data_IF_938244566677
#
_entry.id   IF_938244566677
#
_cell.length_a   1.000
_cell.length_b   1.000
_cell.length_c   1.000
_cell.angle_alpha   90.00
_cell.angle_beta   90.00
_cell.angle_gamma   90.00
#
_symmetry.space_group_name_H-M   'P 1'
#
loop_
_entity.id
_entity.type
_entity.pdbx_description
1 polymer ?
#
# COMPACT_ATOMS: atom_id res chain seq x y z
N UNK A 1 22.83 20.40 6.62
CA UNK A 1 22.18 19.97 5.45
C UNK A 1 21.41 20.89 5.08
N UNK A 2 21.72 21.44 3.53
CA UNK A 2 20.68 22.90 2.75
C UNK A 2 19.67 22.33 2.38
N UNK A 3 18.47 22.20 2.89
CA UNK A 3 17.07 22.54 2.14
C UNK A 3 17.07 23.01 0.59
N UNK A 4 17.09 22.33 -0.15
CA UNK A 4 16.85 23.07 -1.92
C UNK A 4 15.08 22.70 -2.23
N UNK A 5 14.57 23.56 -1.66
CA UNK A 5 13.05 23.94 -2.18
C UNK A 5 13.08 24.68 -3.32
N UNK A 6 13.17 23.95 -4.60
CA UNK A 6 13.12 24.52 -6.09
C UNK A 6 11.27 25.25 -6.21
N UNK A 7 11.15 26.12 -5.76
CA UNK A 7 9.96 26.65 -6.30
C UNK A 7 9.71 27.22 -7.46
N UNK A 8 9.06 26.22 -8.46
CA UNK A 8 8.62 26.53 -9.58
C UNK A 8 7.52 27.18 -9.97
N UNK A 9 7.50 28.31 -10.61
CA UNK A 9 5.89 29.32 -11.15
C UNK A 9 4.95 28.40 -11.42
N UNK A 10 4.68 27.63 -11.29
CA UNK A 10 3.17 26.42 -11.29
C UNK A 10 3.07 26.00 -10.00
N UNK A 11 3.09 26.49 -8.76
CA UNK A 11 2.46 25.85 -7.58
C UNK A 11 3.36 24.22 -7.33
N UNK A 12 4.32 23.82 -7.78
CA UNK A 12 4.68 22.64 -8.00
C UNK A 12 5.92 23.08 -6.17
N UNK A 13 6.05 22.34 -5.72
CA UNK A 13 7.28 21.85 -4.74
C UNK A 13 7.85 20.60 -4.74
N UNK A 14 8.83 20.65 -5.08
CA UNK A 14 10.14 19.43 -4.97
C UNK A 14 11.08 19.52 -3.86
N UNK A 15 9.93 17.81 -3.35
CA UNK A 15 10.90 17.40 -2.10
C UNK A 15 12.13 16.30 -2.55
N UNK A 16 13.35 16.91 -2.69
CA UNK A 16 14.02 16.16 -2.82
C UNK A 16 14.80 14.35 -1.19
N UNK A 17 13.84 14.38 -1.36
CA UNK A 17 14.05 13.08 -0.07
C UNK A 17 13.20 11.76 -0.39
N UNK A 18 13.59 10.60 0.13
CA UNK A 18 13.15 9.39 0.46
C UNK A 18 11.84 9.68 0.81
N UNK A 19 10.71 9.45 0.14
CA UNK A 19 8.95 9.15 0.08
C UNK A 19 9.21 8.90 1.40
N UNK A 20 9.49 7.59 1.91
CA UNK A 20 9.57 6.97 3.05
C UNK A 20 9.80 7.63 4.54
N UNK A 21 10.47 8.87 4.23
CA UNK A 21 11.22 10.05 5.13
C UNK A 21 10.24 11.20 5.05
N UNK A 22 9.48 11.78 4.03
CA UNK A 22 9.07 12.66 3.86
C UNK A 22 7.71 12.71 5.06
N UNK A 23 7.53 14.12 5.76
CA UNK A 23 6.07 14.24 6.02
C UNK A 23 4.81 14.12 5.50
N UNK A 24 4.16 13.42 5.61
CA UNK A 24 2.42 14.00 4.92
C UNK A 24 1.76 15.16 5.29
N UNK A 25 1.16 15.21 3.88
CA UNK A 25 -0.26 16.26 4.31
C UNK A 25 -0.82 16.28 5.24
N UNK A 26 -1.23 17.23 5.94
CA UNK A 26 -1.98 16.96 7.41
C UNK A 26 -3.75 17.14 7.00
N UNK A 27 -3.03 17.95 5.61
CA UNK A 27 -4.90 17.80 4.75
C UNK A 27 -5.38 16.63 4.17
N UNK A 28 -6.83 16.74 2.87
CA UNK A 28 -6.73 15.39 2.62
C UNK A 28 -6.23 15.68 1.15
N UNK A 29 -5.40 14.93 1.08
CA UNK A 29 -4.36 14.83 -0.43
C UNK A 29 -4.64 13.24 -1.21
N UNK A 30 -4.26 13.39 -2.30
CA UNK A 30 -4.21 12.36 -3.11
C UNK A 30 -2.76 12.08 -3.62
N UNK A 31 -2.50 10.98 -3.76
CA UNK A 31 -0.98 10.51 -4.24
C UNK A 31 -1.15 9.85 -6.23
N UNK A 32 -0.34 10.45 -6.66
CA UNK A 32 0.28 9.94 -7.95
C UNK A 32 1.36 9.47 -8.23
N UNK A 33 1.48 8.48 -8.47
CA UNK A 33 3.60 7.75 -9.16
C UNK A 33 3.40 6.68 -9.50
N UNK A 34 4.96 6.46 -9.85
CA UNK A 34 5.71 5.16 -10.61
C UNK A 34 6.01 4.89 -9.68
N UNK A 35 5.36 3.46 -8.77
CA UNK A 35 6.22 3.65 -7.16
C UNK A 35 7.31 2.26 -7.45
N UNK A 36 9.06 2.54 -7.55
CA UNK A 36 9.80 1.67 -7.58
C UNK A 36 9.38 0.40 -6.70
N UNK A 37 9.92 -0.58 -7.96
CA UNK A 37 9.27 -1.88 -7.73
C UNK A 37 10.16 -2.46 -6.53
N UNK A 38 11.14 -2.17 -6.17
CA UNK A 38 11.37 -2.79 -4.68
C UNK A 38 11.08 -2.10 -3.65
N UNK A 39 10.93 -0.95 -3.66
CA UNK A 39 9.87 -0.35 -2.43
C UNK A 39 8.82 -0.21 -2.49
N UNK A 40 8.03 -0.63 -3.32
CA UNK A 40 6.19 -0.98 -3.49
C UNK A 40 5.41 -1.35 -2.22
N UNK A 41 5.94 -2.06 -1.62
CA UNK A 41 5.14 -2.36 -0.21
C UNK A 41 5.52 -2.15 0.86
N UNK A 42 6.34 -0.97 1.00
CA UNK A 42 7.41 -0.17 1.98
C UNK A 42 5.85 1.07 1.85
N UNK A 43 6.16 1.65 0.61
CA UNK A 43 5.41 2.72 0.23
C UNK A 43 3.82 2.46 0.70
N UNK A 44 3.18 1.53 0.25
CA UNK A 44 1.76 0.69 0.45
C UNK A 44 1.42 0.73 1.96
N UNK A 45 2.40 0.07 2.88
CA UNK A 45 2.16 0.16 4.48
C UNK A 45 2.22 1.82 4.98
N UNK A 46 3.13 1.96 4.43
CA UNK A 46 3.09 3.37 4.89
C UNK A 46 2.05 4.80 4.45
N UNK A 47 1.19 4.39 3.58
CA UNK A 47 0.02 5.06 2.81
C UNK A 47 -1.31 4.29 3.97
N UNK A 48 -1.05 3.04 4.19
CA UNK A 48 -2.59 2.48 3.84
C UNK A 48 -2.49 1.70 5.32
N UNK A 49 -1.45 1.54 6.30
CA UNK A 49 -1.39 0.76 7.34
C UNK A 49 -2.55 1.66 8.65
N UNK A 50 -2.40 3.32 8.77
CA UNK A 50 -2.81 4.25 9.01
C UNK A 50 -3.47 4.94 8.77
N UNK A 51 -5.18 4.43 8.70
CA UNK A 51 -6.29 5.21 8.28
C UNK A 51 -6.18 5.99 8.72
N UNK A 52 -5.87 7.28 9.25
CA UNK A 52 -6.12 8.24 10.10
C UNK A 52 -5.05 9.15 9.12
N UNK A 53 -4.37 8.72 8.24
CA UNK A 53 -3.69 9.82 7.24
C UNK A 53 -4.72 10.19 6.91
N UNK A 54 -5.32 11.42 5.98
CA UNK A 54 -5.85 12.20 5.27
C UNK A 54 -6.24 11.36 4.28
N UNK A 55 -5.87 11.21 3.32
CA UNK A 55 -5.39 10.18 2.02
C UNK A 55 -6.58 9.93 1.71
N UNK A 56 -6.99 10.23 0.18
CA UNK A 56 -8.15 9.97 -0.21
C UNK A 56 -8.17 9.24 -1.43
N UNK A 57 -7.30 9.62 -1.93
CA UNK A 57 -7.06 8.17 -3.40
C UNK A 57 -5.58 8.47 -3.50
N UNK A 58 -5.16 7.00 -3.43
CA UNK A 58 -3.49 6.71 -4.60
C UNK A 58 -4.09 6.44 -5.65
N UNK A 59 -3.23 6.60 -7.09
CA UNK A 59 -3.42 5.93 -8.38
C UNK A 59 -1.52 6.00 -8.94
N UNK A 60 -1.29 4.56 -8.11
CA UNK A 60 -0.01 4.25 -8.61
C UNK A 60 0.02 3.17 -9.60
N UNK A 61 1.51 3.09 -10.28
CA UNK A 61 1.93 2.43 -11.17
C UNK A 61 2.91 1.55 -10.54
N UNK A 62 2.57 -0.17 -10.44
CA UNK A 62 3.25 -0.74 -9.89
C UNK A 62 3.72 -2.08 -10.57
N UNK A 63 4.22 -2.78 -10.50
CA UNK A 63 4.30 -4.36 -11.24
C UNK A 63 3.37 -4.52 -11.59
N UNK A 64 3.04 -5.51 -12.45
CA UNK A 64 1.91 -6.37 -13.07
C UNK A 64 1.00 -7.01 -11.94
N UNK A 65 2.40 -7.94 -11.52
CA UNK A 65 1.82 -8.79 -10.46
C UNK A 65 1.09 -8.51 -9.23
N UNK A 66 2.20 -7.43 -8.92
CA UNK A 66 1.58 -6.45 -7.46
C UNK A 66 0.05 -6.18 -7.66
N UNK A 67 0.08 -5.53 -8.77
CA UNK A 67 -1.28 -5.14 -9.16
C UNK A 67 -2.52 -5.87 -8.73
N UNK A 68 -2.43 -6.73 -9.74
CA UNK A 68 -3.12 -7.84 -9.97
C UNK A 68 -3.43 -8.59 -8.85
N UNK A 69 -2.19 -9.09 -7.68
CA UNK A 69 -1.86 -9.49 -6.17
C UNK A 69 -3.02 -8.40 -4.99
N UNK A 70 -2.68 -7.05 -5.46
CA UNK A 70 -3.44 -6.30 -4.32
C UNK A 70 -4.92 -5.59 -4.82
N UNK A 71 -5.37 -5.66 -5.86
CA UNK A 71 -6.29 -5.46 -6.68
C UNK A 71 -7.59 -6.48 -6.45
N UNK A 72 -6.92 -8.10 -6.18
CA UNK A 72 -7.92 -9.41 -5.86
C UNK A 72 -8.33 -9.03 -5.24
N UNK A 73 -10.07 -9.45 -4.52
CA UNK A 73 -10.89 -9.53 -4.21
C UNK A 73 -10.33 -9.91 -2.66
N UNK A 74 -10.12 -9.31 -1.29
CA UNK A 74 -9.71 -10.00 -0.38
C UNK A 74 -11.28 -10.87 0.13
N UNK A 75 -10.78 -12.27 0.40
CA UNK A 75 -9.63 -12.43 1.48
C UNK A 75 -8.54 -13.06 0.39
N UNK A 76 -7.82 -12.41 -0.49
CA UNK A 76 -6.95 -13.11 -1.17
C UNK A 76 -5.37 -13.21 -0.87
N UNK A 77 -4.85 -11.92 -0.27
CA UNK A 77 -3.95 -11.76 0.84
C UNK A 77 -4.01 -10.97 2.07
N UNK A 78 -3.21 -11.60 2.61
CA UNK A 78 -3.40 -11.24 4.20
C UNK A 78 -3.28 -9.71 4.12
N UNK A 79 -2.44 -8.99 3.86
CA UNK A 79 -2.14 -7.46 3.54
C UNK A 79 -3.34 -6.68 3.11
N UNK A 80 -3.58 -7.05 2.12
CA UNK A 80 -5.19 -6.78 1.18
C UNK A 80 -6.05 -6.70 2.10
N UNK A 81 -6.13 -7.73 3.03
CA UNK A 81 -7.47 -7.84 3.81
C UNK A 81 -7.29 -7.24 4.95
N UNK A 82 -6.41 -7.04 5.51
CA UNK A 82 -6.12 -5.98 6.69
C UNK A 82 -6.35 -4.84 6.29
N UNK A 83 -5.85 -4.22 4.76
CA UNK A 83 -6.59 -2.73 4.62
C UNK A 83 -8.01 -2.30 4.20
N UNK A 84 -8.51 -3.64 3.54
CA UNK A 84 -10.25 -3.64 3.17
C UNK A 84 -10.92 -3.05 4.25
N UNK A 85 -10.81 -2.85 4.99
CA UNK A 85 -12.32 -2.52 6.01
C UNK A 85 -12.08 -0.26 5.59
N UNK A 86 -10.77 -0.17 5.42
CA UNK A 86 -10.69 1.64 5.37
C UNK A 86 -10.56 1.61 3.70
N UNK A 87 -10.26 0.91 2.74
CA UNK A 87 -9.62 1.15 1.53
C UNK A 87 -10.38 -0.06 0.17
N UNK A 88 -10.77 0.55 -0.86
CA UNK A 88 -11.42 -0.12 -2.04
C UNK A 88 -10.06 -0.18 -3.20
N UNK A 89 -9.32 -0.97 -3.46
CA UNK A 89 -8.29 -1.29 -4.41
C UNK A 89 -8.74 -1.79 -6.00
N UNK A 90 -8.26 -1.51 -6.74
CA UNK A 90 -8.75 -1.91 -7.89
C UNK A 90 -7.47 -1.54 -9.00
N UNK A 91 -7.37 -3.11 -10.03
CA UNK A 91 -6.72 -2.63 -10.97
C UNK A 91 -7.34 -2.41 -12.45
N UNK A 92 -6.99 -0.72 -13.05
CA UNK A 92 -7.76 0.21 -13.52
C UNK A 92 -6.95 -0.20 -14.93
N UNK A 93 -5.69 -0.66 -14.99
CA UNK A 93 -5.30 -0.63 -16.16
C UNK A 93 -4.10 -1.85 -16.50
N UNK A 94 -3.74 -2.25 -17.52
CA UNK A 94 -2.53 -2.82 -17.42
C UNK A 94 -1.85 -1.53 -18.72
N UNK A 95 -0.24 -2.12 -18.22
CA UNK A 95 0.78 -1.02 -18.85
C UNK A 95 2.10 -2.01 -19.09
N UNK A 96 1.86 -2.01 -21.07
CA UNK A 96 2.82 -2.82 -21.14
C UNK A 96 4.33 -2.11 -20.89
N UNK A 97 5.53 -3.42 -20.57
CA UNK A 97 7.16 -2.91 -20.22
C UNK A 97 7.23 -1.96 -21.24
N UNK A 98 7.15 -2.40 -22.77
CA UNK A 98 7.51 -1.54 -23.69
C UNK A 98 7.73 -0.02 -23.82
N UNK A 99 6.97 0.60 -22.67
CA UNK A 99 6.36 1.83 -22.77
C UNK A 99 7.24 2.61 -21.92
N UNK A 100 8.27 1.69 -21.27
CA UNK A 100 9.07 2.03 -20.06
C UNK A 100 10.60 2.49 -20.35
N UNK A 101 11.32 3.01 -19.89
CA UNK A 101 13.00 3.69 -20.85
C UNK A 101 13.80 3.30 -18.86
N UNK A 102 14.26 2.28 -18.57
CA UNK A 102 14.52 0.86 -19.58
C UNK A 102 13.93 0.41 -19.41
N UNK A 103 13.57 -0.93 -20.49
CA UNK A 103 12.15 -1.75 -20.63
C UNK A 103 12.47 -2.39 -19.44
N UNK A 104 11.83 -2.79 -18.43
CA UNK A 104 11.32 -3.86 -16.92
C UNK A 104 10.94 -4.80 -17.59
N UNK A 105 11.68 -6.08 -16.80
CA UNK A 105 11.40 -7.42 -17.43
C UNK A 105 9.64 -8.11 -17.51
N UNK A 106 8.92 -7.20 -16.81
CA UNK A 106 7.27 -7.50 -16.56
C UNK A 106 6.61 -6.21 -17.21
N UNK A 107 5.10 -6.67 -17.40
CA UNK A 107 4.38 -5.09 -18.13
C UNK A 107 4.33 -4.61 -16.35
N UNK A 108 3.71 -3.34 -16.30
CA UNK A 108 3.09 -3.00 -15.01
C UNK A 108 1.75 -2.37 -15.07
N UNK A 109 0.96 -2.14 -14.01
CA UNK A 109 -0.23 -2.17 -13.81
C UNK A 109 -0.58 -0.57 -13.46
N UNK A 110 -2.01 -0.49 -13.72
CA UNK A 110 -2.58 0.77 -12.72
C UNK A 110 -3.28 1.13 -11.51
N UNK A 111 -2.33 0.33 -10.30
CA UNK A 111 -3.54 0.37 -8.99
C UNK A 111 -4.02 1.63 -8.49
N UNK A 112 -5.28 1.43 -8.67
CA UNK A 112 -5.96 2.90 -7.97
C UNK A 112 -6.52 2.20 -6.37
N UNK A 113 -6.40 3.00 -5.62
CA UNK A 113 -6.63 2.92 -4.31
C UNK A 113 -7.33 4.44 -3.90
N UNK A 114 -8.42 3.62 -3.07
CA UNK A 114 -9.77 4.62 -2.29
C UNK A 114 -10.08 4.37 -1.33
N UNK A 115 -10.70 5.61 -0.58
CA UNK A 115 -10.60 5.54 1.23
C UNK A 115 -11.82 5.69 0.74
N UNK A 116 -12.71 4.69 1.67
CA UNK A 116 -13.90 4.26 1.91
C UNK A 116 -14.76 5.17 2.69
N UNK A 117 -16.19 5.75 2.26
CA UNK A 117 -16.69 6.28 2.98
C UNK A 117 -18.00 5.98 2.85
N UNK A 118 -18.65 5.73 3.56
CA UNK A 118 -18.13 5.23 5.53
C UNK A 118 -17.21 4.34 5.48
N UNK A 119 -16.53 4.05 6.10
CA UNK A 119 -15.71 3.20 6.14
C UNK A 119 -16.27 2.01 7.05
N UNK A 120 -15.72 0.50 6.84
CA UNK A 120 -16.38 -0.69 7.48
C UNK A 120 -16.21 -1.14 8.62
N UNK A 121 -14.93 -0.55 9.16
CA UNK A 121 -14.81 -0.38 10.39
C UNK A 121 -13.88 0.73 10.99
N UNK A 122 -14.34 1.62 12.32
CA UNK A 122 -13.76 2.51 12.86
C UNK A 122 -12.27 2.47 12.59
N UNK A 123 -11.81 3.76 12.42
CA UNK A 123 -10.41 4.07 12.14
C UNK A 123 -9.52 3.09 13.43
N UNK A 124 -9.74 3.99 14.77
CA UNK A 124 -8.93 3.28 15.91
C UNK A 124 -9.16 1.34 15.80
N UNK A 125 -10.06 0.62 15.04
CA UNK A 125 -9.99 -0.45 14.93
C UNK A 125 -8.83 -1.04 14.05
N UNK A 126 -7.79 0.00 13.16
CA UNK A 126 -6.69 -0.47 12.15
C UNK A 126 -6.08 -1.75 12.91
N UNK A 127 -5.26 -1.34 13.98
CA UNK A 127 -4.27 -2.06 14.36
C UNK A 127 -5.11 -3.39 15.18
N UNK A 128 -5.94 -3.60 15.92
CA UNK A 128 -6.68 -4.28 16.35
C UNK A 128 -7.02 -5.61 15.61
N UNK A 129 -7.44 -4.97 14.56
CA UNK A 129 -8.32 -5.47 12.93
C UNK A 129 -6.81 -6.51 12.16
N UNK A 130 -6.22 -5.96 11.92
CA UNK A 130 -4.49 -6.26 11.18
C UNK A 130 -4.36 -7.13 12.26
N UNK A 131 -3.52 -7.23 13.48
CA UNK A 131 -3.32 -7.95 14.21
C UNK A 131 -4.66 -9.15 14.48
N UNK A 132 -5.32 -8.91 14.25
CA UNK A 132 -6.56 -10.33 14.19
C UNK A 132 -6.68 -11.12 12.96
N UNK A 133 -6.35 -10.05 11.86
CA UNK A 133 -5.58 -10.88 10.31
C UNK A 133 -4.74 -11.47 10.62
N UNK A 134 -3.71 -11.35 10.84
CA UNK A 134 -2.41 -11.63 11.08
C UNK A 134 -2.29 -12.80 11.98
N UNK A 135 -2.97 -12.78 12.81
CA UNK A 135 -3.07 -14.24 13.83
C UNK A 135 -4.27 -15.50 13.45
N UNK A 136 -4.92 -14.77 12.82
CA UNK A 136 -6.20 -16.20 12.10
C UNK A 136 -5.99 -16.20 10.78
N UNK A 137 -4.88 -16.33 10.02
CA UNK A 137 -4.61 -16.16 8.70
C UNK A 137 -4.64 -18.00 8.49
N UNK A 138 -5.43 -17.74 6.83
CA UNK A 138 -5.63 -19.62 7.11
C UNK A 138 -4.57 -19.52 6.51
N UNK A 139 -3.19 -19.29 5.70
CA UNK A 139 -2.45 -19.08 4.50
C UNK A 139 -1.35 -18.87 5.35
N UNK A 140 -1.15 -18.78 6.09
CA UNK A 140 -0.11 -18.97 6.94
C UNK A 140 0.97 -20.06 7.41
N UNK A 141 2.14 -20.49 7.04
CA UNK A 141 2.43 -21.93 7.18
C UNK A 141 2.24 -22.05 8.85
N UNK A 142 1.96 -23.20 8.96
CA UNK A 142 1.57 -23.45 10.26
C UNK A 142 2.73 -23.19 11.33
N UNK A 143 2.37 -22.79 12.86
CA UNK A 143 3.45 -22.11 12.98
C UNK A 143 3.36 -23.69 14.28
N UNK A 144 4.61 -24.45 14.17
CA UNK A 144 4.52 -26.07 15.15
C UNK A 144 4.12 -25.69 16.47
N UNK A 145 3.06 -25.65 16.70
CA UNK A 145 2.77 -26.01 18.16
C UNK A 145 3.30 -27.06 18.70
N UNK A 146 4.31 -27.21 18.97
CA UNK A 146 5.26 -27.71 20.35
C UNK A 146 4.17 -28.60 21.11
N UNK A 147 3.40 -29.55 21.25
CA UNK A 147 2.80 -30.09 21.97
C UNK A 147 4.15 -31.20 22.62
N UNK A 148 4.56 -30.62 23.32
CA UNK A 148 5.56 -31.51 24.38
C UNK A 148 4.86 -31.27 25.96
N UNK A 149 3.62 -31.96 26.18
CA UNK A 149 3.17 -32.27 27.75
C UNK A 149 3.98 -33.38 28.08
N UNK A 150 4.72 -33.50 29.56
CA UNK A 150 5.86 -34.53 30.26
C UNK A 150 4.56 -35.52 30.36
N UNK A 151 5.55 -36.73 30.14
CA UNK A 151 4.85 -38.19 30.42
C UNK A 151 5.38 -38.29 31.83
N UNK A 152 4.31 -38.62 32.88
CA UNK A 152 4.18 -39.20 34.00
C UNK A 152 3.30 -40.43 34.11
#
# INVERSE_FOLDING_TARGET
>A
MREQTVRSTLGVHVVARDFLAVTLPPEPFRVIGSLPFARTTDILHRLLDDPAIPMQRADVIVQWEVAVKRAATPPVTLISTAWAPWWGMQLTRRIPAALFRPVPRVDAGLLTITRRDPPLLPVPMARPYADFVQREWPFAPARHRSRFGPSS
#
